data_IF_155461212947
#
_entry.id   IF_155461212947
#
_cell.length_a   1.000
_cell.length_b   1.000
_cell.length_c   1.000
_cell.angle_alpha   90.00
_cell.angle_beta   90.00
_cell.angle_gamma   90.00
#
_symmetry.space_group_name_H-M   'P 1'
#
loop_
_entity.id
_entity.type
_entity.pdbx_description
1 polymer ?
#
# COMPACT_ATOMS: atom_id res chain seq x y z
N UNK A 1 9.44 -2.27 12.20
CA UNK A 1 10.84 -1.56 12.01
C UNK A 1 11.39 -0.83 11.06
N UNK A 2 10.72 -1.61 9.67
CA UNK A 2 10.95 -1.13 8.34
C UNK A 2 10.90 0.34 8.38
N UNK A 3 9.54 0.58 8.50
CA UNK A 3 9.14 2.15 8.22
C UNK A 3 9.58 2.83 8.82
N UNK A 4 10.20 3.19 9.39
CA UNK A 4 10.97 4.74 9.87
C UNK A 4 12.48 4.45 9.37
N UNK A 5 13.08 3.21 9.16
CA UNK A 5 13.94 3.54 8.46
C UNK A 5 14.07 3.34 7.07
N UNK A 6 12.92 3.13 6.48
CA UNK A 6 12.56 3.31 5.01
C UNK A 6 12.50 4.59 4.46
N UNK A 7 11.95 5.36 5.58
CA UNK A 7 11.70 7.07 5.17
C UNK A 7 13.15 8.16 5.78
N UNK A 8 13.45 7.17 6.71
CA UNK A 8 15.07 7.86 6.93
C UNK A 8 15.90 7.79 5.49
N UNK A 9 15.80 6.59 5.28
CA UNK A 9 16.97 6.59 3.69
C UNK A 9 16.24 7.08 2.98
N UNK A 10 14.99 7.20 2.46
CA UNK A 10 14.40 7.96 0.89
C UNK A 10 14.65 9.37 1.59
N UNK A 11 14.56 9.82 3.15
CA UNK A 11 14.74 11.19 3.38
C UNK A 11 16.43 11.96 2.81
N UNK A 12 16.87 11.37 3.35
CA UNK A 12 18.66 11.43 2.72
C UNK A 12 19.12 11.20 1.64
N UNK A 13 18.17 10.76 0.51
CA UNK A 13 18.75 10.33 -0.60
C UNK A 13 19.71 9.10 -0.92
N UNK A 14 19.71 8.09 0.11
CA UNK A 14 19.85 6.60 0.58
C UNK A 14 18.81 5.96 -0.55
N UNK A 15 18.49 6.06 -1.53
CA UNK A 15 17.49 5.29 -2.51
C UNK A 15 17.78 3.98 -2.78
N UNK A 16 18.85 3.76 -3.04
CA UNK A 16 19.40 2.18 -3.53
C UNK A 16 18.70 1.20 -2.28
N UNK A 17 19.52 1.65 -1.13
CA UNK A 17 19.32 1.10 0.43
C UNK A 17 17.99 1.03 0.84
N UNK A 18 16.94 2.15 0.51
CA UNK A 18 15.44 2.14 0.35
C UNK A 18 14.98 1.22 -0.30
N UNK A 19 15.49 0.90 -1.65
CA UNK A 19 15.06 -0.19 -2.36
C UNK A 19 15.33 -1.66 -2.33
N UNK A 20 16.52 -1.66 -1.79
CA UNK A 20 16.47 -3.09 -1.10
C UNK A 20 16.02 -3.81 0.30
N UNK A 21 15.59 -2.64 1.02
CA UNK A 21 15.09 -2.46 2.78
C UNK A 21 13.67 -3.08 1.70
N UNK A 22 12.88 -2.39 1.00
CA UNK A 22 11.64 -2.41 0.68
C UNK A 22 11.72 -3.83 0.04
N UNK A 23 12.48 -4.04 -0.92
CA UNK A 23 12.59 -5.64 -1.63
C UNK A 23 12.30 -6.71 -0.84
N UNK A 24 13.52 -6.57 0.21
CA UNK A 24 13.67 -7.73 1.49
C UNK A 24 12.29 -7.77 2.29
N UNK A 25 11.99 -6.74 2.61
CA UNK A 25 10.59 -6.24 3.55
C UNK A 25 9.57 -7.53 2.67
N UNK A 26 9.30 -6.93 1.27
CA UNK A 26 7.94 -7.77 0.80
C UNK A 26 8.50 -9.00 0.50
N UNK A 27 9.80 -9.95 0.37
CA UNK A 27 10.38 -11.20 0.07
C UNK A 27 10.39 -11.98 1.37
N UNK A 28 10.76 -11.13 2.52
CA UNK A 28 10.09 -11.49 3.81
C UNK A 28 8.66 -11.90 4.20
N UNK A 29 8.14 -11.11 4.05
CA UNK A 29 6.42 -11.23 4.41
C UNK A 29 5.91 -12.50 3.27
N UNK A 30 6.56 -12.63 2.21
CA UNK A 30 6.30 -13.16 1.29
C UNK A 30 6.38 -15.22 1.79
N UNK A 31 7.47 -14.84 2.49
CA UNK A 31 8.28 -16.49 3.11
C UNK A 31 7.15 -16.38 4.46
N UNK A 32 7.38 -15.47 5.02
CA UNK A 32 6.98 -15.65 6.64
C UNK A 32 5.08 -15.98 5.74
N UNK A 33 4.93 -15.72 5.50
CA UNK A 33 3.04 -15.59 5.06
C UNK A 33 3.20 -17.11 4.43
N UNK A 34 3.94 -17.64 3.20
CA UNK A 34 3.93 -19.16 3.31
C UNK A 34 4.00 -20.30 4.06
N UNK A 35 5.13 -19.73 5.09
CA UNK A 35 5.28 -20.55 6.53
C UNK A 35 4.05 -20.69 7.23
N UNK A 36 3.51 -19.25 7.16
CA UNK A 36 2.61 -19.50 8.68
C UNK A 36 1.43 -20.45 7.96
N UNK A 37 1.02 -20.32 6.87
CA UNK A 37 -0.05 -21.03 5.95
C UNK A 37 0.30 -22.37 5.69
N UNK A 38 1.76 -22.95 5.75
CA UNK A 38 1.81 -24.67 5.90
C UNK A 38 2.05 -25.07 7.08
N UNK A 39 2.06 -24.44 7.81
CA UNK A 39 2.32 -24.84 9.46
C UNK A 39 0.91 -24.49 10.03
N UNK A 40 -0.01 -24.05 9.87
CA UNK A 40 -1.06 -23.90 10.16
C UNK A 40 -1.54 -22.48 11.10
N UNK A 41 -0.30 -21.25 11.76
CA UNK A 41 -0.11 -20.79 12.59
C UNK A 41 -0.35 -19.28 11.91
N UNK A 42 -2.00 -19.42 11.62
CA UNK A 42 -2.14 -18.32 11.58
C UNK A 42 -3.25 -17.52 12.98
N UNK A 43 -2.58 -16.61 13.48
CA UNK A 43 -3.45 -16.43 14.36
C UNK A 43 -4.32 -15.10 14.02
N UNK A 44 -5.44 -14.61 14.89
CA UNK A 44 -6.71 -14.19 14.54
C UNK A 44 -5.91 -12.48 14.68
N UNK A 45 -5.06 -12.40 15.54
CA UNK A 45 -4.49 -11.23 15.66
C UNK A 45 -3.28 -10.76 14.70
N UNK A 46 -2.50 -11.61 14.57
CA UNK A 46 -1.77 -11.58 13.15
C UNK A 46 -2.69 -10.86 11.79
N UNK A 47 -4.33 -11.13 11.60
CA UNK A 47 -5.08 -11.42 10.51
C UNK A 47 -4.55 -9.92 10.23
N UNK A 48 -4.99 -9.10 11.12
CA UNK A 48 -5.20 -7.85 11.17
C UNK A 48 -3.89 -6.86 11.15
N UNK A 49 -3.10 -7.06 12.00
CA UNK A 49 -1.47 -6.46 11.99
C UNK A 49 -0.11 -6.48 11.05
N UNK A 50 -0.70 -7.60 10.58
CA UNK A 50 0.19 -7.81 9.26
C UNK A 50 -0.62 -6.22 8.01
N UNK A 51 -1.67 -6.77 7.43
CA UNK A 51 -2.20 -6.01 6.54
C UNK A 51 -1.83 -4.08 6.74
N UNK A 52 -1.86 -3.86 8.14
CA UNK A 52 -2.09 -2.37 8.50
C UNK A 52 -0.72 -1.97 8.55
N UNK A 53 0.74 -3.45 9.06
CA UNK A 53 1.75 -2.90 8.74
C UNK A 53 2.01 -2.35 7.70
N UNK A 54 2.13 -2.95 6.75
CA UNK A 54 2.01 -3.11 5.10
C UNK A 54 1.61 -2.16 4.09
N UNK A 55 0.47 -1.42 4.79
CA UNK A 55 -0.05 -0.54 4.61
C UNK A 55 0.35 0.92 5.02
N UNK A 56 1.29 0.42 6.22
CA UNK A 56 1.89 1.71 6.71
C UNK A 56 3.16 2.04 6.39
N UNK A 57 3.75 1.34 6.04
CA UNK A 57 5.25 0.73 4.65
C UNK A 57 4.87 1.40 3.39
N UNK A 58 3.98 1.34 3.11
CA UNK A 58 3.40 1.54 1.46
C UNK A 58 3.04 3.09 1.41
N UNK A 59 2.16 3.64 2.44
CA UNK A 59 1.93 4.69 2.58
C UNK A 59 3.30 5.91 3.12
N UNK A 60 4.23 5.56 3.87
CA UNK A 60 5.13 6.31 4.58
C UNK A 60 6.20 6.52 3.18
N UNK A 61 6.83 5.47 2.44
CA UNK A 61 7.12 5.03 1.19
C UNK A 61 6.51 6.16 -0.05
N UNK A 62 5.42 6.79 -0.10
CA UNK A 62 4.47 7.14 -0.97
C UNK A 62 4.22 8.58 -0.59
N UNK A 63 4.49 9.06 0.71
CA UNK A 63 4.71 10.37 1.34
C UNK A 63 6.05 10.51 1.05
N UNK A 64 7.33 10.22 1.43
CA UNK A 64 8.52 10.27 1.11
C UNK A 64 8.97 10.35 -0.45
N UNK A 65 8.19 10.14 -1.19
CA UNK A 65 8.70 10.00 -2.47
C UNK A 65 7.80 10.99 -3.12
N UNK A 66 6.85 11.57 -2.87
CA UNK A 66 6.06 12.38 -2.51
C UNK A 66 6.98 14.09 -2.26
N UNK A 67 7.37 14.13 -0.99
CA UNK A 67 8.42 15.01 -0.53
C UNK A 67 9.62 15.13 -1.05
N UNK A 68 10.39 13.96 -1.20
CA UNK A 68 11.53 14.41 -2.43
C UNK A 68 11.55 14.56 -3.93
N UNK A 69 9.90 14.86 -4.39
CA UNK A 69 9.62 15.21 -5.43
C UNK A 69 9.77 14.43 -6.79
N UNK A 70 9.98 12.88 -6.05
CA UNK A 70 10.51 11.63 -7.15
C UNK A 70 8.51 11.26 -7.91
N UNK A 71 7.42 11.75 -7.02
CA UNK A 71 6.27 11.28 -7.09
C UNK A 71 5.46 12.82 -7.38
N UNK A 72 4.46 12.45 -8.02
CA UNK A 72 3.75 13.47 -8.22
C UNK A 72 2.54 13.61 -7.33
N UNK A 73 2.62 14.90 -6.40
CA UNK A 73 1.85 14.93 -5.40
C UNK A 73 0.55 14.92 -5.74
N UNK A 74 -0.20 15.28 -6.28
CA UNK A 74 -1.88 14.98 -6.62
C UNK A 74 -1.78 13.13 -6.42
N UNK A 75 -0.95 12.29 -6.77
CA UNK A 75 -1.49 11.03 -7.10
C UNK A 75 -0.64 10.17 -5.81
N UNK A 76 0.00 11.18 -4.99
CA UNK A 76 0.53 10.50 -3.51
C UNK A 76 -1.10 11.04 -2.69
N UNK A 77 -1.28 12.29 -2.49
CA UNK A 77 -2.72 12.38 -2.11
C UNK A 77 -3.93 11.40 -2.41
N UNK A 78 -3.88 11.39 -3.51
CA UNK A 78 -5.05 10.56 -3.35
C UNK A 78 -4.96 8.73 -2.82
N UNK A 79 -3.56 8.56 -3.32
CA UNK A 79 -3.57 6.93 -2.17
C UNK A 79 -3.17 7.27 -1.44
N UNK A 80 -2.83 8.08 -0.84
CA UNK A 80 -3.00 8.09 0.99
C UNK A 80 -4.38 7.93 1.59
N UNK A 81 -5.11 9.22 0.88
CA UNK A 81 -6.52 9.36 1.35
C UNK A 81 -7.31 8.09 1.42
N UNK A 82 -7.36 7.13 0.10
CA UNK A 82 -8.25 6.10 -0.19
C UNK A 82 -7.61 5.17 0.94
N UNK A 83 -6.12 4.90 1.19
CA UNK A 83 -5.89 3.91 2.31
C UNK A 83 -6.10 4.01 3.18
N UNK A 84 -6.17 5.28 4.09
CA UNK A 84 -6.86 6.10 5.62
C UNK A 84 -8.26 5.49 5.61
N UNK A 85 -8.79 6.14 4.29
CA UNK A 85 -10.64 6.05 4.23
C UNK A 85 -10.61 4.37 4.30
N UNK A 86 -10.21 3.53 3.62
CA UNK A 86 -10.19 1.63 3.91
C UNK A 86 -9.51 1.41 5.45
N UNK A 87 -8.84 2.40 5.99
CA UNK A 87 -8.55 1.29 7.25
C UNK A 87 -9.10 2.13 8.33
N UNK A 88 -9.76 3.37 7.88
CA UNK A 88 -10.57 3.86 9.45
C UNK A 88 -12.23 3.37 9.30
N UNK A 89 -12.72 2.95 7.77
CA UNK A 89 -13.59 2.24 7.51
C UNK A 89 -13.49 1.16 8.64
N UNK A 90 -12.68 -0.01 8.36
CA UNK A 90 -12.39 -1.29 9.01
C UNK A 90 -12.51 -0.95 10.44
N UNK A 91 -11.62 0.07 10.65
CA UNK A 91 -11.37 0.32 12.63
C UNK A 91 -12.25 0.69 12.57
N UNK A 92 -13.60 1.35 12.23
CA UNK A 92 -14.94 1.91 12.53
C UNK A 92 -16.06 0.96 13.20
N UNK A 93 -16.12 0.10 12.06
CA UNK A 93 -16.72 -0.87 11.70
C UNK A 93 -16.59 -1.97 12.94
N UNK A 94 -15.57 -2.22 13.55
CA UNK A 94 -15.01 -3.31 14.35
C UNK A 94 -15.07 -2.82 15.32
N UNK A 95 -14.99 -1.32 16.15
CA UNK A 95 -15.47 -0.83 17.30
C UNK A 95 -16.93 -0.99 17.46
N UNK A 96 -17.94 -1.18 16.12
CA UNK A 96 -19.58 -0.94 16.64
C UNK A 96 -19.48 -2.54 16.50
N UNK A 97 -18.83 -3.32 17.00
CA UNK A 97 -19.79 -5.09 16.96
C UNK A 97 -20.53 -5.38 15.97
N UNK A 98 -20.72 -5.13 14.84
CA UNK A 98 -21.14 -5.26 13.71
C UNK A 98 -19.95 -6.10 13.12
N UNK A 99 -20.58 -7.19 13.15
CA UNK A 99 -19.43 -8.22 12.53
C UNK A 99 -19.64 -8.43 10.67
N UNK A 100 -18.62 -7.44 10.31
CA UNK A 100 -18.28 -7.05 8.97
C UNK A 100 -18.12 -8.29 8.23
N UNK A 101 -18.77 -9.19 7.19
CA UNK A 101 -18.16 -10.07 6.78
C UNK A 101 -17.96 -9.08 5.53
N UNK A 102 -16.84 -8.14 5.47
CA UNK A 102 -16.06 -7.00 4.44
C UNK A 102 -15.28 -8.00 3.87
N UNK A 103 -15.91 -8.86 2.27
CA UNK A 103 -14.75 -9.05 1.57
C UNK A 103 -14.03 -8.40 0.90
N UNK A 104 -12.67 -8.73 0.81
CA UNK A 104 -11.85 -7.84 0.63
C UNK A 104 -12.18 -7.49 -0.84
N UNK A 105 -12.52 -6.10 -1.43
CA UNK A 105 -13.07 -6.11 -2.81
C UNK A 105 -11.75 -6.55 -3.84
N UNK A 106 -11.74 -7.38 -5.11
CA UNK A 106 -10.92 -7.66 -5.58
C UNK A 106 -9.81 -6.56 -6.12
N UNK A 107 -10.41 -5.15 -6.78
CA UNK A 107 -10.01 -3.97 -7.13
C UNK A 107 -9.02 -3.49 -6.02
N UNK A 108 -9.65 -3.67 -4.66
CA UNK A 108 -7.95 -2.79 -3.98
C UNK A 108 -6.76 -3.95 -3.71
N UNK A 109 -6.90 -5.30 -4.15
CA UNK A 109 -5.99 -5.99 -4.32
C UNK A 109 -5.11 -5.40 -5.53
N UNK A 110 -5.48 -5.32 -6.07
CA UNK A 110 -5.09 -5.04 -7.73
C UNK A 110 -4.22 -3.45 -7.82
N UNK A 111 -5.06 -2.90 -7.01
CA UNK A 111 -4.12 -1.20 -6.55
C UNK A 111 -3.19 -1.54 -5.71
N UNK A 112 -3.46 -2.22 -4.54
CA UNK A 112 -1.87 -2.48 -3.92
C UNK A 112 -0.99 -3.03 -4.50
N UNK A 113 -1.49 -3.76 -5.27
CA UNK A 113 -0.17 -4.17 -5.84
C UNK A 113 0.12 -3.60 -7.32
N UNK A 114 -0.19 -2.64 -7.88
CA UNK A 114 -0.18 -1.66 -8.63
C UNK A 114 0.85 -0.99 -7.77
N UNK A 115 0.43 -0.26 -6.65
CA UNK A 115 1.14 0.89 -5.96
C UNK A 115 2.23 0.21 -5.82
N UNK A 116 2.79 -1.09 -5.00
CA UNK A 116 3.80 -1.59 -5.15
C UNK A 116 4.70 -1.82 -6.22
N UNK A 117 4.47 -2.08 -6.97
CA UNK A 117 4.67 -1.67 -8.49
C UNK A 117 5.70 -0.97 -8.81
N UNK A 118 4.75 0.73 -8.50
CA UNK A 118 5.09 1.98 -8.89
C UNK A 118 5.92 2.24 -8.05
N UNK A 119 5.88 2.30 -6.94
CA UNK A 119 6.95 2.27 -5.85
C UNK A 119 8.17 2.03 -6.00
N UNK A 120 8.19 0.35 -6.12
CA UNK A 120 9.25 -0.55 -6.79
C UNK A 120 9.81 0.04 -7.95
N UNK A 121 9.78 0.49 -9.47
CA UNK A 121 9.93 1.38 -10.22
C UNK A 121 10.71 2.49 -10.01
N UNK A 122 9.99 3.64 -8.90
CA UNK A 122 10.61 4.39 -8.57
C UNK A 122 11.71 4.58 -7.76
N UNK A 123 11.60 3.90 -6.49
CA UNK A 123 12.93 3.58 -5.95
C UNK A 123 13.88 3.28 -6.75
N UNK A 124 14.08 1.73 -7.96
CA UNK A 124 14.43 0.95 -8.65
C UNK A 124 14.93 2.13 -9.60
N UNK A 125 14.26 3.54 -10.22
CA UNK A 125 14.76 4.14 -11.14
C UNK A 125 15.54 4.85 -10.77
N UNK A 126 15.73 5.70 -9.28
CA UNK A 126 16.17 6.82 -8.78
C UNK A 126 17.70 5.56 -8.20
N UNK A 127 17.12 4.94 -8.04
CA UNK A 127 18.42 3.89 -6.89
C UNK A 127 19.45 3.67 -7.78
N UNK A 128 18.96 2.95 -8.86
CA UNK A 128 19.85 2.37 -10.34
C UNK A 128 20.53 3.70 -11.14
N UNK A 129 19.79 4.52 -11.25
CA UNK A 129 19.57 5.79 -12.88
C UNK A 129 19.58 5.74 -14.06
N UNK A 130 18.25 5.19 -13.62
CA UNK A 130 17.89 4.13 -14.75
C UNK A 130 15.90 4.89 -15.23
N UNK A 131 16.39 5.16 -16.54
CA UNK A 131 15.20 6.29 -17.66
C UNK A 131 13.89 5.01 -17.99
N UNK A 132 13.75 4.96 -16.98
CA UNK A 132 11.88 4.80 -16.95
C UNK A 132 10.60 5.42 -17.98
N UNK A 133 11.20 6.54 -18.58
CA UNK A 133 10.23 7.28 -19.60
C UNK A 133 8.88 6.93 -19.57
N UNK A 134 8.43 6.96 -20.77
CA UNK A 134 7.39 6.12 -20.63
C UNK A 134 6.30 4.44 -19.88
N UNK A 135 7.46 3.88 -19.38
CA UNK A 135 6.75 3.17 -18.41
C UNK A 135 6.30 3.50 -17.13
N UNK A 136 7.01 4.99 -16.79
CA UNK A 136 6.79 5.66 -15.50
C UNK A 136 5.35 6.14 -15.36
N UNK A 137 4.98 7.02 -16.79
CA UNK A 137 3.75 7.73 -16.80
C UNK A 137 2.75 6.63 -16.96
N UNK A 138 2.64 5.31 -17.34
CA UNK A 138 1.16 4.37 -17.77
C UNK A 138 1.44 3.70 -16.31
N UNK A 139 2.49 3.80 -15.01
CA UNK A 139 2.47 3.21 -14.14
C UNK A 139 1.76 3.86 -13.04
N UNK A 140 1.93 5.09 -13.48
CA UNK A 140 0.98 6.17 -12.78
C UNK A 140 -0.54 6.31 -13.23
N UNK A 141 -0.75 5.90 -14.68
CA UNK A 141 -1.72 6.08 -14.83
C UNK A 141 -2.36 4.99 -14.12
N UNK A 142 -2.18 3.94 -14.11
CA UNK A 142 -2.79 2.50 -13.47
C UNK A 142 -2.70 2.79 -12.55
N UNK A 143 -2.09 3.25 -11.73
CA UNK A 143 -2.44 3.89 -9.99
C UNK A 143 -3.60 4.55 -9.88
N UNK A 144 -3.62 5.63 -10.32
CA UNK A 144 -4.52 6.59 -10.38
C UNK A 144 -5.54 6.24 -10.60
N UNK A 145 -5.56 4.86 -12.02
CA UNK A 145 -6.90 4.40 -12.35
C UNK A 145 -7.53 3.72 -11.14
N UNK A 146 -6.63 2.53 -10.68
CA UNK A 146 -7.25 1.37 -10.00
C UNK A 146 -6.95 2.36 -8.53
N UNK A 147 -6.60 2.89 -7.59
CA UNK A 147 -7.21 3.78 -7.01
C UNK A 147 -8.19 4.50 -6.86
N UNK A 148 -8.88 5.43 -7.99
CA UNK A 148 -10.58 5.87 -7.57
C UNK A 148 -11.21 4.88 -8.00
N UNK A 149 -11.20 3.63 -8.88
CA UNK A 149 -12.36 2.61 -9.02
C UNK A 149 -12.36 1.79 -7.46
N UNK A 150 -11.09 1.67 -6.40
CA UNK A 150 -10.84 1.11 -5.38
C UNK A 150 -11.66 1.93 -4.57
N UNK A 151 -11.76 3.09 -4.50
CA UNK A 151 -12.47 4.58 -3.36
C UNK A 151 -13.79 4.92 -3.44
N UNK A 152 -14.21 4.56 -4.89
CA UNK A 152 -15.69 4.58 -5.48
C UNK A 152 -16.06 3.26 -4.67
N UNK A 153 -15.44 2.05 -5.44
CA UNK A 153 -16.31 0.86 -4.87
C UNK A 153 -16.40 0.83 -3.62
N UNK A 154 -15.74 1.61 -2.67
CA UNK A 154 -15.81 1.84 -1.10
C UNK A 154 -16.82 2.65 -0.48
N UNK A 155 -16.86 3.67 -0.86
CA UNK A 155 -18.46 4.40 -0.48
C UNK A 155 -19.45 3.92 -1.37
N UNK A 156 -19.73 3.22 -2.06
CA UNK A 156 -20.96 2.57 -2.97
C UNK A 156 -21.17 1.50 -1.65
N UNK A 157 -20.05 0.64 -1.34
CA UNK A 157 -20.26 -0.19 -0.37
C UNK A 157 -21.13 0.38 0.74
N UNK A 158 -20.62 1.18 1.05
CA UNK A 158 -20.94 1.89 2.38
C UNK A 158 -22.25 2.26 2.61
N UNK A 159 -22.33 3.25 1.26
CA UNK A 159 -23.78 3.55 0.93
C UNK A 159 -25.29 2.69 0.71
N UNK A 160 -24.87 1.83 0.47
CA UNK A 160 -25.93 0.34 0.26
C UNK A 160 -25.71 -0.14 1.54
N UNK A 161 -25.04 -0.29 2.48
CA UNK A 161 -25.45 -1.20 3.78
C UNK A 161 -26.21 -0.14 4.82
N UNK A 162 -26.04 1.26 5.13
CA UNK A 162 -26.51 2.34 5.62
C UNK A 162 -28.36 2.20 4.80
N UNK A 163 -28.45 2.13 3.91
CA UNK A 163 -29.98 1.32 3.65
C UNK A 163 -30.73 0.11 4.14
N UNK A 164 -30.13 -0.61 4.67
CA UNK A 164 -30.78 -1.97 4.68
C UNK A 164 -30.69 -2.18 6.34
#
# INVERSE_FOLDING_TARGET
MAVPVTVWLILNNYILAAFGLFVMAGVSDAIDGFLAKRWGQVTEFGKYLDPLADKALLVSIYITLGVQGYLESWLVIMVVFRDVMIVGAVILYQAMVVKLEMNPLIISKINTVAQIVLAALVLGSEGFDLDVGSLFEVMMGIVAVTTLISGLSYLAFIFVKDKG
#
